data_IF_777510814530
#
_entry.id   IF_777510814530
#
_cell.length_a   1.000
_cell.length_b   1.000
_cell.length_c   1.000
_cell.angle_alpha   90.00
_cell.angle_beta   90.00
_cell.angle_gamma   90.00
#
_symmetry.space_group_name_H-M   'P 1'
#
loop_
_entity.id
_entity.type
_entity.pdbx_description
1 polymer ?
#
# COMPACT_ATOMS: atom_id res chain seq x y z
N UNK A 1 8.72 13.61 13.49
CA UNK A 1 9.44 12.38 13.20
C UNK A 1 9.04 11.15 13.63
N UNK A 2 8.82 10.28 12.83
CA UNK A 2 7.75 8.86 13.36
C UNK A 2 8.92 7.66 12.64
N UNK A 3 9.19 6.71 13.17
CA UNK A 3 9.72 5.64 12.95
C UNK A 3 8.97 4.17 12.61
N UNK A 4 8.88 3.65 11.93
CA UNK A 4 8.53 2.01 11.52
C UNK A 4 9.28 0.89 11.11
N UNK A 5 9.63 0.11 11.86
CA UNK A 5 10.89 -1.40 10.96
C UNK A 5 9.57 -1.92 10.01
N UNK A 6 8.31 -1.64 9.90
CA UNK A 6 7.76 -2.20 8.80
C UNK A 6 7.57 -1.39 7.76
N UNK A 7 8.26 -2.09 6.77
CA UNK A 7 8.78 -1.57 5.49
C UNK A 7 7.26 -1.65 4.57
N UNK A 8 6.30 -2.61 4.69
CA UNK A 8 4.91 -1.99 4.26
C UNK A 8 4.11 -1.38 4.51
N UNK A 9 4.12 -1.14 5.94
CA UNK A 9 3.59 0.36 6.40
C UNK A 9 4.16 1.58 5.77
N UNK A 10 5.20 1.68 5.72
CA UNK A 10 6.83 2.51 5.26
C UNK A 10 5.62 2.84 3.86
N UNK A 11 5.11 2.02 2.91
CA UNK A 11 4.97 2.01 1.71
C UNK A 11 3.66 2.40 1.59
N UNK A 12 2.90 1.39 2.38
CA UNK A 12 1.02 2.35 2.48
C UNK A 12 1.02 3.50 2.30
N UNK A 13 1.91 4.40 3.71
CA UNK A 13 2.17 5.74 3.86
C UNK A 13 2.86 6.87 2.99
N UNK A 14 3.25 6.07 2.23
CA UNK A 14 3.75 6.78 0.63
C UNK A 14 2.87 6.48 -0.36
N UNK A 15 1.91 5.66 -0.02
CA UNK A 15 0.84 5.55 -1.56
C UNK A 15 -0.61 6.25 -1.18
N UNK A 16 -1.30 6.53 -1.91
CA UNK A 16 -2.75 7.16 -2.12
C UNK A 16 -3.98 6.08 -1.29
N UNK A 17 -4.44 6.75 -0.62
CA UNK A 17 -5.35 5.51 0.27
C UNK A 17 -6.63 4.81 -0.22
N UNK A 18 -7.00 5.45 -1.35
CA UNK A 18 -7.92 5.13 -2.39
C UNK A 18 -7.67 3.83 -2.86
N UNK A 19 -6.17 3.54 -3.03
CA UNK A 19 -5.78 2.39 -3.66
C UNK A 19 -5.57 0.77 -2.90
N UNK A 20 -6.04 1.10 -1.42
CA UNK A 20 -5.61 -0.01 -0.64
C UNK A 20 -7.32 -0.83 -0.36
N UNK A 21 -6.88 -1.60 0.51
CA UNK A 21 -8.23 -2.00 0.76
C UNK A 21 -8.95 -1.79 1.84
N UNK A 22 -10.07 -1.65 1.97
CA UNK A 22 -11.09 -0.71 2.98
C UNK A 22 -9.91 -0.51 4.55
N UNK A 23 -9.55 -2.07 5.02
CA UNK A 23 -8.87 -1.53 6.16
C UNK A 23 -7.53 -0.70 6.54
N UNK A 24 -7.36 -0.74 5.84
CA UNK A 24 -5.81 -0.17 5.39
C UNK A 24 -5.70 1.19 4.79
N UNK A 25 -6.93 1.42 3.96
CA UNK A 25 -6.99 2.69 3.53
C UNK A 25 -7.83 3.60 4.44
N UNK A 26 -8.57 3.27 5.27
CA UNK A 26 -8.85 4.37 6.45
C UNK A 26 -8.20 4.50 7.02
N UNK A 27 -6.81 3.51 7.82
CA UNK A 27 -5.42 4.10 8.60
C UNK A 27 -4.94 4.71 8.32
N UNK A 28 -4.88 4.44 6.45
CA UNK A 28 -3.48 5.21 6.18
C UNK A 28 -4.01 6.69 6.26
N UNK A 29 -5.24 6.98 5.87
CA UNK A 29 -5.87 8.34 5.35
C UNK A 29 -6.30 8.90 7.22
N UNK A 30 -6.59 8.03 8.05
CA UNK A 30 -6.18 8.76 9.58
C UNK A 30 -4.75 9.09 9.76
N UNK A 31 -3.31 8.19 9.14
CA UNK A 31 -2.23 8.76 9.62
C UNK A 31 -2.01 9.80 8.75
N UNK A 32 -2.17 9.86 8.27
CA UNK A 32 -1.72 11.22 6.79
C UNK A 32 -2.32 12.08 7.19
N UNK A 33 -3.69 11.96 7.78
CA UNK A 33 -4.53 13.67 8.36
C UNK A 33 -3.88 14.44 9.22
N UNK A 34 -2.94 13.69 10.22
CA UNK A 34 -1.68 13.69 11.25
C UNK A 34 -0.50 14.11 10.87
N UNK A 35 -0.16 13.63 9.64
CA UNK A 35 1.02 13.32 9.41
C UNK A 35 1.50 13.47 7.75
N UNK A 36 2.66 13.67 7.71
CA UNK A 36 2.89 13.36 6.29
C UNK A 36 4.58 12.52 6.01
N UNK A 37 4.05 11.90 4.87
CA UNK A 37 5.26 11.02 3.87
C UNK A 37 6.73 11.25 4.91
N UNK A 38 7.27 12.40 4.63
CA UNK A 38 8.28 13.02 5.19
C UNK A 38 9.25 12.89 6.47
N UNK A 39 7.99 12.61 7.33
CA UNK A 39 7.74 12.47 8.88
C UNK A 39 8.17 11.27 9.40
N UNK A 40 8.03 10.36 8.28
CA UNK A 40 8.60 8.92 8.52
C UNK A 40 9.36 8.13 7.89
N UNK A 41 9.98 7.40 8.72
CA UNK A 41 11.14 6.80 8.51
C UNK A 41 11.55 5.58 8.57
N UNK A 42 12.41 4.38 8.38
CA UNK A 42 12.47 3.60 8.64
C UNK A 42 13.18 2.91 9.40
N UNK A 43 13.11 2.20 11.00
CA UNK A 43 14.10 1.74 12.03
C UNK A 43 14.24 0.02 11.48
N UNK A 44 15.72 -0.06 11.92
CA UNK A 44 15.63 -1.96 11.79
C UNK A 44 15.04 -2.25 12.82
N UNK A 45 14.17 -3.56 12.69
CA UNK A 45 13.62 -4.60 13.68
C UNK A 45 14.76 -4.62 14.92
N UNK A 46 16.17 -5.03 14.76
CA UNK A 46 16.43 -4.67 16.03
C UNK A 46 16.87 -3.67 16.78
N UNK A 47 16.86 -2.38 15.68
CA UNK A 47 16.81 -1.20 16.75
C UNK A 47 15.30 -0.70 16.81
N UNK A 48 13.87 -1.85 17.07
CA UNK A 48 13.04 -0.98 17.59
C UNK A 48 12.81 -0.84 18.62
N UNK A 49 12.42 -0.04 19.40
CA UNK A 49 12.27 -1.08 21.21
C UNK A 49 10.81 -1.32 21.27
N UNK A 50 10.26 -1.08 20.71
CA UNK A 50 8.65 -1.80 20.34
C UNK A 50 8.14 -3.18 20.56
N UNK A 51 9.31 -3.68 19.58
CA UNK A 51 9.38 -5.20 19.49
C UNK A 51 9.94 -6.20 20.53
N UNK A 52 10.62 -5.36 21.30
CA UNK A 52 10.48 -6.12 23.08
C UNK A 52 9.37 -6.15 23.53
N UNK A 53 8.91 -5.34 23.94
CA UNK A 53 6.93 -5.70 24.31
C UNK A 53 6.16 -6.29 23.72
N UNK A 54 6.35 -6.15 22.53
CA UNK A 54 5.14 -7.04 21.39
C UNK A 54 5.76 -8.32 21.30
N UNK A 55 7.18 -8.84 21.33
CA UNK A 55 7.52 -10.05 21.13
C UNK A 55 7.71 -10.92 22.81
N UNK A 56 7.21 -9.66 23.87
CA UNK A 56 7.60 -10.44 25.34
C UNK A 56 8.54 -10.27 25.85
N UNK A 57 8.73 -9.57 26.49
CA UNK A 57 10.33 -9.69 27.52
C UNK A 57 9.78 -9.73 29.02
N UNK A 58 10.88 -10.04 29.77
CA UNK A 58 10.63 -10.37 31.87
C UNK A 58 10.56 -8.78 31.76
N UNK A 59 9.62 -8.69 33.12
CA UNK A 59 9.69 -7.05 33.80
C UNK A 59 11.03 -6.71 34.37
N UNK A 60 12.14 -7.56 34.24
CA UNK A 60 13.23 -7.83 35.38
C UNK A 60 14.75 -6.93 34.02
N UNK A 61 14.34 -7.94 33.13
CA UNK A 61 15.18 -7.29 31.80
C UNK A 61 15.10 -5.83 31.06
N UNK A 62 13.20 -5.50 31.24
CA UNK A 62 13.11 -4.29 30.42
C UNK A 62 13.40 -3.29 31.33
N UNK A 63 13.62 -3.58 32.66
CA UNK A 63 14.45 -2.44 33.69
C UNK A 63 16.31 -2.13 33.20
N UNK A 64 16.59 -3.12 32.79
CA UNK A 64 18.02 -2.49 32.16
C UNK A 64 18.11 -2.64 30.68
N UNK A 65 16.71 -3.01 30.24
CA UNK A 65 16.80 -2.69 28.70
C UNK A 65 17.31 -0.92 28.43
N UNK A 66 18.38 -0.67 27.92
CA UNK A 66 18.82 0.64 27.28
C UNK A 66 18.36 1.49 26.07
N UNK A 67 18.02 0.04 25.48
CA UNK A 67 17.15 0.53 23.49
C UNK A 67 15.96 0.88 24.37
N UNK A 68 14.97 0.13 25.03
CA UNK A 68 13.82 0.72 25.56
C UNK A 68 13.57 1.99 26.21
N UNK A 69 14.33 2.62 27.09
CA UNK A 69 14.49 3.61 27.91
C UNK A 69 15.41 4.94 27.27
N UNK A 70 16.06 4.70 26.15
CA UNK A 70 17.13 5.65 25.88
C UNK A 70 16.95 5.62 23.93
N UNK A 71 16.07 4.72 24.01
CA UNK A 71 16.28 4.18 21.92
C UNK A 71 17.60 3.85 21.13
N UNK A 72 17.25 3.95 20.31
CA UNK A 72 18.72 3.34 19.77
C UNK A 72 19.41 4.52 19.77
N UNK A 73 21.18 3.86 19.86
CA UNK A 73 22.83 5.06 19.92
C UNK A 73 22.31 6.23 19.10
N UNK A 74 22.38 5.72 17.23
CA UNK A 74 22.40 6.42 16.66
C UNK A 74 21.17 7.50 16.05
N UNK A 75 20.18 7.19 16.93
CA UNK A 75 19.06 8.22 17.17
C UNK A 75 19.49 9.46 17.62
N UNK A 76 20.57 9.22 18.71
CA UNK A 76 21.27 10.30 19.59
C UNK A 76 22.05 11.23 18.78
N UNK A 77 23.03 10.46 17.79
CA UNK A 77 23.91 11.17 16.60
C UNK A 77 23.18 12.21 15.22
N UNK A 78 24.07 12.81 14.44
CA UNK A 78 23.54 13.40 13.55
C UNK A 78 22.83 12.75 12.84
N UNK A 79 21.81 13.27 12.08
CA UNK A 79 20.82 12.40 10.80
C UNK A 79 21.77 11.71 9.85
N UNK A 80 22.97 12.34 9.73
CA UNK A 80 24.33 11.57 8.63
C UNK A 80 24.13 10.17 9.26
N UNK A 81 24.11 9.69 10.56
CA UNK A 81 24.12 8.58 11.14
C UNK A 81 22.95 7.07 11.09
N UNK A 82 21.90 8.04 10.87
CA UNK A 82 20.65 7.63 10.77
C UNK A 82 20.52 6.42 9.44
N UNK A 83 19.64 5.50 10.13
CA UNK A 83 19.66 4.38 8.96
C UNK A 83 19.10 4.83 7.56
N UNK A 84 19.33 4.30 6.83
CA UNK A 84 18.55 5.00 5.58
C UNK A 84 17.60 4.41 5.26
N UNK A 85 16.47 4.63 4.59
CA UNK A 85 14.92 4.34 4.48
C UNK A 85 15.11 3.17 3.19
N UNK A 86 15.13 2.22 3.39
CA UNK A 86 15.71 1.22 2.13
C UNK A 86 14.21 1.70 0.90
N UNK A 87 14.47 2.08 -0.17
CA UNK A 87 13.66 2.09 -1.18
C UNK A 87 12.51 1.14 -1.40
N UNK A 88 11.32 0.82 -1.06
CA UNK A 88 10.78 0.02 -1.01
C UNK A 88 10.62 -0.89 -2.41
N UNK A 89 10.76 -1.70 -2.66
CA UNK A 89 11.23 -2.70 -4.06
C UNK A 89 10.11 -3.85 -3.41
N UNK A 90 8.81 -3.20 -2.99
CA UNK A 90 7.62 -4.22 -2.78
C UNK A 90 6.83 -4.12 -3.86
N UNK A 91 6.63 -4.76 -4.73
CA UNK A 91 5.87 -5.20 -6.27
C UNK A 91 4.98 -6.13 -5.77
N UNK A 92 3.96 -6.23 -5.86
CA UNK A 92 2.85 -7.43 -6.30
C UNK A 92 1.00 -6.80 -5.85
N UNK A 93 0.49 -6.88 -5.93
CA UNK A 93 -0.96 -6.27 -5.64
C UNK A 93 -1.40 -6.85 -4.39
N UNK A 94 -1.10 -8.38 -4.26
CA UNK A 94 -1.28 -8.69 -2.39
C UNK A 94 -0.12 -8.29 -1.66
N UNK A 95 1.08 -8.17 -2.13
CA UNK A 95 1.97 -7.42 -0.84
C UNK A 95 1.44 -6.88 -0.21
N UNK A 96 0.79 -5.77 -1.18
CA UNK A 96 0.84 -4.23 -0.91
C UNK A 96 -0.77 -3.95 -0.68
N UNK A 97 -1.85 -5.29 -0.02
CA UNK A 97 -3.07 -5.27 -0.36
C UNK A 97 -3.95 -4.40 -0.99
N UNK A 98 -3.51 -4.00 -2.30
CA UNK A 98 -4.05 -3.50 -3.38
C UNK A 98 -5.79 -3.84 -3.29
N UNK A 99 -6.92 -2.81 -3.83
CA UNK A 99 -7.64 -2.88 -3.44
C UNK A 99 -7.57 -4.00 -5.83
N UNK A 100 -8.34 -4.86 -6.06
CA UNK A 100 -8.82 -5.62 -7.59
C UNK A 100 -9.23 -4.45 -8.46
N UNK A 101 -8.34 -4.31 -9.21
CA UNK A 101 -8.53 -3.29 -10.75
C UNK A 101 -9.88 -3.79 -11.11
N UNK A 102 -10.94 -2.55 -10.63
CA UNK A 102 -12.10 -2.92 -11.13
C UNK A 102 -12.28 -2.13 -12.71
N UNK A 103 -12.10 -2.92 -13.89
CA UNK A 103 -12.33 -2.07 -15.54
C UNK A 103 -13.73 -1.50 -14.97
N UNK A 104 -14.30 0.17 -15.19
CA UNK A 104 -15.33 0.39 -15.41
C UNK A 104 -15.41 1.01 -16.90
N UNK A 105 -15.92 -0.41 -17.59
CA UNK A 105 -16.43 0.27 -19.26
C UNK A 105 -17.23 1.21 -19.31
N UNK A 106 -16.63 2.35 -19.73
CA UNK A 106 -17.82 3.59 -20.19
C UNK A 106 -17.64 3.45 -21.63
N UNK A 107 -18.79 2.64 -21.84
CA UNK A 107 -19.65 2.74 -23.21
C UNK A 107 -20.14 4.14 -23.79
N UNK A 108 -18.99 4.68 -24.91
CA UNK A 108 -19.50 5.64 -25.62
C UNK A 108 -20.22 5.44 -26.81
N UNK A 109 -21.45 6.14 -26.47
CA UNK A 109 -22.42 5.65 -28.00
C UNK A 109 -21.95 6.61 -28.90
N UNK A 110 -21.04 6.53 -30.02
CA UNK A 110 -20.60 7.20 -30.83
C UNK A 110 -21.92 6.91 -31.85
N UNK A 111 -22.25 8.19 -32.73
CA UNK A 111 -22.95 8.30 -33.75
C UNK A 111 -23.15 7.10 -34.85
N UNK A 112 -21.73 6.42 -34.78
CA UNK A 112 -21.83 5.11 -35.56
C UNK A 112 -22.65 4.03 -34.93
N UNK A 113 -23.63 3.73 -34.46
CA UNK A 113 -24.38 2.66 -34.27
C UNK A 113 -23.51 0.90 -33.97
N UNK A 114 -23.04 0.64 -33.25
CA UNK A 114 -23.34 -0.88 -33.19
C UNK A 114 -24.82 -1.11 -34.00
N UNK A 115 -25.17 -1.98 -34.90
CA UNK A 115 -26.47 -2.29 -35.38
C UNK A 115 -27.47 -3.00 -34.04
N UNK A 116 -28.58 -2.69 -33.85
CA UNK A 116 -29.16 -3.35 -32.70
C UNK A 116 -29.46 -4.84 -32.85
N UNK A 117 -29.44 -5.30 -34.17
CA UNK A 117 -29.23 -6.53 -34.70
C UNK A 117 -28.39 -7.54 -33.97
N UNK A 118 -26.83 -6.60 -34.21
CA UNK A 118 -26.09 -7.44 -33.91
C UNK A 118 -25.96 -7.82 -31.99
N UNK A 119 -26.54 -6.98 -31.54
CA UNK A 119 -26.43 -7.48 -30.15
C UNK A 119 -27.77 -8.24 -29.82
N UNK A 120 -29.03 -7.96 -30.55
CA UNK A 120 -30.38 -9.21 -30.66
C UNK A 120 -29.57 -10.15 -30.77
N UNK A 121 -28.40 -11.00 -31.95
CA UNK A 121 -28.49 -11.71 -32.90
C UNK A 121 -27.64 -12.80 -31.57
N UNK A 122 -26.83 -12.28 -30.96
CA UNK A 122 -26.20 -13.21 -29.46
C UNK A 122 -26.75 -13.20 -28.07
N UNK A 123 -26.85 -14.24 -27.75
CA UNK A 123 -27.70 -14.97 -26.31
C UNK A 123 -26.36 -14.61 -25.46
N UNK A 124 -25.31 -14.60 -25.90
CA UNK A 124 -23.86 -14.98 -25.19
C UNK A 124 -23.23 -13.31 -25.03
N UNK A 125 -23.40 -13.19 -24.34
CA UNK A 125 -22.24 -11.62 -23.88
C UNK A 125 -21.22 -12.01 -24.37
N UNK A 126 -20.14 -13.06 -24.30
CA UNK A 126 -18.84 -13.15 -24.21
C UNK A 126 -19.02 -13.32 -25.80
N UNK A 127 -19.59 -13.89 -26.37
CA UNK A 127 -19.68 -13.82 -27.72
C UNK A 127 -19.87 -13.03 -28.82
N UNK A 128 -20.44 -11.81 -28.29
CA UNK A 128 -20.76 -10.42 -28.78
C UNK A 128 -19.61 -9.63 -28.74
N UNK A 129 -18.59 -9.36 -27.11
CA UNK A 129 -17.85 -9.34 -27.25
C UNK A 129 -16.37 -9.48 -28.02
N UNK A 130 -16.51 -10.86 -28.16
CA UNK A 130 -15.47 -11.35 -29.45
C UNK A 130 -15.94 -11.14 -30.82
N UNK A 131 -16.79 -11.06 -31.15
CA UNK A 131 -17.28 -10.44 -32.43
C UNK A 131 -17.15 -8.83 -32.54
N UNK A 132 -17.45 -8.11 -31.49
CA UNK A 132 -17.33 -6.74 -31.90
C UNK A 132 -15.57 -6.73 -31.57
N UNK A 133 -14.80 -7.08 -30.87
CA UNK A 133 -13.57 -7.02 -31.01
C UNK A 133 -12.84 -7.36 -32.53
N UNK A 134 -13.18 -8.53 -32.64
CA UNK A 134 -12.43 -8.71 -34.27
C UNK A 134 -13.19 -7.81 -35.32
N UNK A 135 -14.50 -7.20 -35.05
CA UNK A 135 -14.78 -6.01 -36.29
C UNK A 135 -13.56 -5.12 -35.89
N UNK A 136 -13.67 -4.29 -34.64
CA UNK A 136 -12.83 -3.05 -34.61
C UNK A 136 -11.38 -3.37 -34.56
N UNK A 137 -10.61 -4.48 -34.98
CA UNK A 137 -9.67 -5.04 -34.91
C UNK A 137 -9.19 -4.59 -36.90
N UNK A 138 -9.88 -5.17 -37.13
CA UNK A 138 -10.00 -4.78 -39.08
C UNK A 138 -10.92 -3.80 -39.37
#
# INVERSE_FOLDING_TARGET
LYWSDSQIVLAWLSGEPCQFKTFIANRVTEIQHYSTQSQWSHVPSQSNPADLVSRGIEPDEIVESTIWWHGPSWLALDSSFWPSTPRNELEGNDVLELKPTKYSLLGVATSSTIPDSLIRHYSSWTRLIGVAAYILRY
#
